data_IF_052892795644
#
_entry.id   IF_052892795644
#
_cell.length_a   1.000
_cell.length_b   1.000
_cell.length_c   1.000
_cell.angle_alpha   90.00
_cell.angle_beta   90.00
_cell.angle_gamma   90.00
#
_symmetry.space_group_name_H-M   'P 1'
#
loop_
_entity.id
_entity.type
_entity.pdbx_description
1 polymer ?
#
# COMPACT_ATOMS: atom_id res chain seq x y z
N UNK A 1 15.75 -12.60 -21.46
CA UNK A 1 16.91 -13.75 -22.36
C UNK A 1 16.11 -15.34 -22.11
N UNK A 2 15.66 -16.08 -21.44
CA UNK A 2 15.61 -17.56 -21.21
C UNK A 2 14.57 -17.73 -21.97
N UNK A 3 13.32 -17.13 -21.72
CA UNK A 3 11.82 -16.88 -22.60
C UNK A 3 12.22 -16.84 -24.01
N UNK A 4 13.06 -15.85 -24.34
CA UNK A 4 13.45 -15.55 -25.67
C UNK A 4 13.80 -16.13 -26.26
N UNK A 5 14.77 -17.01 -25.84
CA UNK A 5 15.59 -17.82 -26.71
C UNK A 5 14.77 -19.20 -26.59
N UNK A 6 14.31 -19.56 -25.32
CA UNK A 6 13.68 -21.11 -26.01
C UNK A 6 12.28 -20.83 -26.91
N UNK A 7 11.77 -19.61 -26.51
CA UNK A 7 10.06 -19.79 -26.85
C UNK A 7 10.39 -18.97 -28.52
N UNK A 8 11.76 -18.95 -29.05
CA UNK A 8 11.80 -18.31 -30.52
C UNK A 8 11.11 -16.63 -30.44
N UNK A 9 10.81 -16.05 -29.60
CA UNK A 9 9.80 -15.25 -30.02
C UNK A 9 10.60 -13.96 -30.41
N UNK A 10 10.13 -13.36 -31.58
CA UNK A 10 10.42 -12.07 -32.26
C UNK A 10 9.81 -11.04 -31.32
N UNK A 11 11.08 -10.78 -31.12
CA UNK A 11 11.37 -8.78 -29.98
C UNK A 11 10.30 -8.43 -30.79
N UNK A 12 10.08 -7.76 -31.91
CA UNK A 12 9.37 -6.66 -32.88
C UNK A 12 7.99 -6.71 -32.39
N UNK A 13 7.29 -8.53 -32.72
CA UNK A 13 6.07 -8.45 -32.17
C UNK A 13 5.73 -8.47 -30.93
N UNK A 14 6.86 -8.56 -29.64
CA UNK A 14 6.93 -8.31 -28.57
C UNK A 14 6.27 -6.71 -27.93
N UNK A 15 6.95 -5.95 -29.19
CA UNK A 15 7.23 -4.40 -28.68
C UNK A 15 5.66 -3.29 -29.32
N UNK A 16 5.21 -4.82 -30.41
CA UNK A 16 3.90 -3.82 -30.96
C UNK A 16 2.58 -4.55 -30.42
N UNK A 17 3.08 -5.78 -29.27
CA UNK A 17 1.52 -6.28 -28.56
C UNK A 17 1.09 -5.39 -27.69
N UNK A 18 -0.17 -5.53 -27.54
CA UNK A 18 -0.91 -4.88 -26.50
C UNK A 18 -0.78 -4.95 -25.16
N UNK A 19 -0.43 -6.50 -24.54
CA UNK A 19 0.22 -6.53 -23.42
C UNK A 19 1.38 -5.03 -23.03
N UNK A 20 2.39 -5.49 -23.88
CA UNK A 20 3.64 -4.28 -23.99
C UNK A 20 2.83 -3.09 -23.74
N UNK A 21 2.02 -2.47 -24.51
CA UNK A 21 1.29 -1.44 -24.50
C UNK A 21 0.66 -0.84 -22.88
N UNK A 22 -0.35 -1.66 -22.49
CA UNK A 22 -0.53 -2.27 -21.18
C UNK A 22 0.58 -1.82 -20.11
N UNK A 23 1.63 -2.50 -20.01
CA UNK A 23 2.95 -2.82 -19.17
C UNK A 23 3.37 -1.39 -19.02
N UNK A 24 3.63 -0.65 -20.46
CA UNK A 24 4.28 0.94 -20.68
C UNK A 24 3.48 1.98 -20.23
N UNK A 25 2.19 1.51 -20.12
CA UNK A 25 1.08 2.49 -19.53
C UNK A 25 1.84 2.12 -17.58
N UNK A 26 1.40 1.21 -17.66
CA UNK A 26 1.52 1.07 -15.90
C UNK A 26 3.00 1.80 -15.25
N UNK A 27 3.87 1.59 -16.29
CA UNK A 27 5.15 1.99 -15.87
C UNK A 27 5.18 3.63 -15.68
N UNK A 28 4.49 4.55 -16.64
CA UNK A 28 4.42 5.51 -16.37
C UNK A 28 3.77 6.27 -15.38
N UNK A 29 2.28 5.28 -15.17
CA UNK A 29 1.54 5.70 -14.14
C UNK A 29 2.01 5.88 -13.04
N UNK A 30 2.84 4.21 -12.61
CA UNK A 30 3.33 3.94 -11.33
C UNK A 30 4.37 4.92 -11.17
N UNK A 31 5.49 5.15 -11.85
CA UNK A 31 6.85 6.70 -11.72
C UNK A 31 6.16 7.96 -11.57
N UNK A 32 5.12 8.15 -12.28
CA UNK A 32 4.12 9.65 -11.74
C UNK A 32 3.82 10.20 -10.84
N UNK A 33 2.73 9.36 -10.27
CA UNK A 33 2.50 8.81 -8.97
C UNK A 33 3.68 8.72 -7.74
N UNK A 34 4.36 7.69 -8.14
CA UNK A 34 5.13 7.30 -6.86
C UNK A 34 6.44 8.72 -6.86
N UNK A 35 6.59 9.29 -7.62
CA UNK A 35 7.44 10.63 -7.70
C UNK A 35 6.39 11.66 -7.18
N UNK A 36 5.51 11.87 -7.18
CA UNK A 36 4.74 13.35 -7.24
C UNK A 36 4.40 13.01 -5.53
N UNK A 37 4.06 12.05 -5.03
CA UNK A 37 3.76 11.27 -3.40
C UNK A 37 4.93 11.67 -2.68
N UNK A 38 6.30 10.68 -3.29
CA UNK A 38 7.36 11.30 -2.26
C UNK A 38 7.93 12.27 -2.29
N UNK A 39 8.04 13.08 -3.31
CA UNK A 39 7.77 14.67 -3.31
C UNK A 39 7.20 15.06 -2.43
N UNK A 40 5.70 14.96 -2.40
CA UNK A 40 5.23 15.38 -1.69
C UNK A 40 5.03 15.45 -0.12
N UNK A 41 5.82 14.32 0.06
CA UNK A 41 5.70 13.80 0.94
C UNK A 41 7.01 13.74 1.97
N UNK A 42 7.99 13.90 1.36
CA UNK A 42 9.36 13.93 2.03
C UNK A 42 9.40 15.73 1.95
N UNK A 43 8.60 16.46 1.78
CA UNK A 43 8.79 18.21 1.66
C UNK A 43 7.93 18.65 3.04
N UNK A 44 7.01 17.47 3.82
CA UNK A 44 5.85 17.49 4.59
C UNK A 44 5.72 16.60 5.72
N UNK A 45 7.41 15.92 5.58
CA UNK A 45 6.92 14.64 6.48
C UNK A 45 7.16 15.41 8.00
N UNK A 46 7.56 16.04 8.24
CA UNK A 46 7.78 16.80 9.90
C UNK A 46 6.30 17.10 10.77
N UNK A 47 5.82 18.01 9.42
CA UNK A 47 4.16 18.19 9.66
C UNK A 47 3.87 16.96 9.81
N UNK A 48 3.36 15.97 9.14
CA UNK A 48 2.17 14.63 9.37
C UNK A 48 3.14 14.12 10.48
N UNK A 49 4.00 14.01 10.74
CA UNK A 49 5.11 13.15 12.21
C UNK A 49 4.41 13.76 13.51
N UNK A 50 4.32 15.21 13.64
CA UNK A 50 4.11 16.30 14.16
C UNK A 50 2.24 16.14 14.56
N UNK A 51 1.72 16.09 13.37
CA UNK A 51 -0.01 15.82 13.57
C UNK A 51 -0.40 14.49 13.98
N UNK A 52 0.29 13.58 13.76
CA UNK A 52 0.28 12.06 14.25
C UNK A 52 0.76 11.78 15.59
N UNK A 53 1.72 12.82 16.02
CA UNK A 53 2.15 12.46 17.26
C UNK A 53 0.70 12.85 18.50
N UNK A 54 0.27 14.03 18.68
CA UNK A 54 -0.40 15.10 19.22
C UNK A 54 -1.75 13.88 19.05
N UNK A 55 -2.50 13.02 18.04
CA UNK A 55 -3.13 12.09 17.89
C UNK A 55 -3.36 11.25 18.66
N UNK A 56 -2.04 10.56 18.37
CA UNK A 56 -1.59 9.08 19.24
C UNK A 56 -1.18 9.06 19.97
N UNK A 57 -0.90 10.41 20.76
CA UNK A 57 -0.64 10.54 22.00
C UNK A 57 -1.66 10.45 22.98
N UNK A 58 -2.47 11.17 22.83
CA UNK A 58 -4.16 11.04 23.15
C UNK A 58 -5.06 9.55 23.00
N UNK A 59 -4.68 9.25 21.97
CA UNK A 59 -5.59 7.78 21.97
C UNK A 59 -4.80 6.91 20.73
N UNK A 60 -3.86 5.84 21.92
CA UNK A 60 -2.84 5.53 21.03
C UNK A 60 -3.54 4.33 19.88
N UNK A 61 -4.49 4.19 19.86
CA UNK A 61 -5.41 3.03 19.22
C UNK A 61 -5.39 3.72 17.54
N UNK A 62 -5.63 5.15 17.66
CA UNK A 62 -5.62 5.66 16.45
C UNK A 62 -4.24 5.74 15.17
N UNK A 63 -3.30 5.48 16.22
CA UNK A 63 -2.12 4.78 15.36
C UNK A 63 -2.03 3.92 14.10
N UNK A 64 -3.07 3.28 14.28
CA UNK A 64 -3.22 1.57 13.68
C UNK A 64 -4.35 2.74 11.92
N UNK A 65 -5.13 3.93 12.41
CA UNK A 65 -5.49 4.93 11.26
C UNK A 65 -4.30 5.34 10.41
N UNK A 66 -3.70 6.23 11.55
CA UNK A 66 -2.27 6.87 11.10
C UNK A 66 -1.63 5.83 10.07
N UNK A 67 -1.47 4.69 10.55
CA UNK A 67 -0.22 3.56 9.81
C UNK A 67 -1.45 3.41 8.06
N UNK A 68 -2.54 3.46 8.25
CA UNK A 68 -3.33 2.81 7.18
C UNK A 68 -2.70 3.93 6.08
N UNK A 69 -3.26 5.52 6.39
CA UNK A 69 -3.48 6.58 5.49
C UNK A 69 -1.87 6.40 5.11
N UNK A 70 -0.99 6.88 6.27
CA UNK A 70 0.29 7.16 5.75
C UNK A 70 0.68 6.19 4.40
N UNK A 71 0.68 4.53 4.63
CA UNK A 71 0.59 3.66 3.47
C UNK A 71 0.23 3.78 2.11
N UNK A 72 -1.14 4.69 2.55
CA UNK A 72 -1.77 4.84 1.12
C UNK A 72 -0.64 6.05 -0.13
N UNK A 73 0.01 7.37 1.25
CA UNK A 73 0.51 8.16 0.69
C UNK A 73 1.91 8.11 0.17
N UNK A 74 2.37 7.34 0.85
CA UNK A 74 3.72 7.32 1.03
C UNK A 74 3.91 6.13 -0.45
N UNK A 75 2.63 5.14 -0.66
CA UNK A 75 3.12 4.22 -2.06
C UNK A 75 3.73 3.01 -1.54
N UNK A 76 4.27 2.93 -0.41
CA UNK A 76 5.27 1.86 0.30
C UNK A 76 4.66 1.86 1.66
N UNK A 77 4.57 0.09 1.84
CA UNK A 77 4.33 -0.34 3.05
C UNK A 77 6.07 -0.26 3.76
N UNK A 78 7.05 -0.33 3.47
CA UNK A 78 8.10 -0.08 4.24
C UNK A 78 8.87 1.38 4.13
N UNK A 79 7.84 2.56 3.67
CA UNK A 79 8.17 3.55 4.09
C UNK A 79 7.36 4.40 5.16
N UNK A 80 5.97 3.66 5.04
CA UNK A 80 5.25 4.24 5.92
C UNK A 80 6.05 3.43 7.52
N UNK A 81 6.26 2.25 7.59
CA UNK A 81 6.98 1.45 8.56
C UNK A 81 8.34 2.09 9.29
N UNK A 82 8.93 2.62 8.55
CA UNK A 82 10.17 3.30 8.98
C UNK A 82 10.20 4.71 9.22
N UNK A 83 9.44 5.36 8.85
CA UNK A 83 8.65 6.76 9.06
C UNK A 83 8.21 6.56 10.59
N UNK A 84 6.83 5.79 10.80
CA UNK A 84 5.99 5.81 12.00
C UNK A 84 6.77 4.90 13.25
N UNK A 85 6.88 3.44 12.68
CA UNK A 85 7.00 2.85 14.04
C UNK A 85 8.32 3.40 15.03
N UNK A 86 9.68 4.32 14.77
CA UNK A 86 10.01 4.58 15.51
C UNK A 86 9.70 6.07 16.36
N UNK A 87 8.59 6.65 15.55
CA UNK A 87 7.31 7.48 16.34
C UNK A 87 7.08 6.66 17.42
N UNK A 88 6.10 6.04 17.11
CA UNK A 88 5.43 5.07 18.01
C UNK A 88 6.12 4.57 19.31
N UNK A 89 7.27 4.05 18.84
CA UNK A 89 8.25 3.83 20.41
C UNK A 89 8.02 4.81 20.91
N UNK A 90 8.88 5.73 20.36
CA UNK A 90 8.98 7.23 21.17
C UNK A 90 7.83 8.14 21.48
N UNK A 91 6.63 7.33 21.21
CA UNK A 91 5.28 8.10 22.02
C UNK A 91 5.12 7.00 23.31
N UNK A 92 5.76 5.85 23.15
CA UNK A 92 5.31 4.79 24.48
C UNK A 92 4.45 3.24 23.71
N UNK A 93 4.38 3.42 22.37
CA UNK A 93 3.65 2.73 22.22
C UNK A 93 3.97 1.03 22.17
N UNK A 94 3.27 0.20 22.73
CA UNK A 94 4.14 -1.15 22.94
C UNK A 94 4.82 -1.69 21.74
N UNK A 95 6.17 -2.52 21.58
CA UNK A 95 6.22 -3.28 20.05
C UNK A 95 5.07 -4.52 19.61
N UNK A 96 4.77 -4.65 20.54
CA UNK A 96 4.01 -5.71 20.56
C UNK A 96 2.65 -5.42 20.17
N UNK A 97 2.12 -4.12 20.70
CA UNK A 97 0.78 -3.42 20.14
C UNK A 97 1.31 -3.28 18.75
N UNK A 98 2.31 -2.57 18.18
CA UNK A 98 2.29 -2.39 16.82
C UNK A 98 2.63 -3.83 16.05
N UNK A 99 3.54 -4.62 16.51
CA UNK A 99 3.34 -5.78 15.50
C UNK A 99 1.41 -6.40 14.92
N UNK A 100 0.49 -6.26 16.05
CA UNK A 100 -1.10 -6.22 16.17
C UNK A 100 -1.36 -5.09 14.88
N UNK A 101 -1.03 -3.68 14.87
CA UNK A 101 -1.07 -2.87 14.04
C UNK A 101 -0.67 -2.98 12.64
N UNK A 102 0.17 -3.98 12.65
CA UNK A 102 1.45 -4.20 11.32
C UNK A 102 0.66 -4.17 10.08
N UNK A 103 -0.50 -4.86 9.75
CA UNK A 103 -1.67 -4.88 8.76
C UNK A 103 -1.88 -3.90 8.08
N UNK A 104 -2.06 -2.64 9.31
CA UNK A 104 -3.04 -1.21 8.67
C UNK A 104 -2.24 -0.47 7.66
N UNK A 105 -0.35 -1.01 7.59
CA UNK A 105 0.28 -0.71 6.33
C UNK A 105 -0.36 -1.23 4.97
N UNK A 106 -1.60 -1.99 4.96
CA UNK A 106 -1.95 -2.36 3.85
C UNK A 106 -3.13 -1.76 2.98
N UNK A 107 -3.12 -0.39 3.52
CA UNK A 107 -4.06 1.03 2.79
C UNK A 107 -4.00 1.21 1.51
N UNK A 108 -3.12 0.26 0.95
CA UNK A 108 -2.74 0.37 -0.47
C UNK A 108 -3.56 -0.15 -1.51
N UNK A 109 -4.85 -0.77 -0.98
CA UNK A 109 -6.02 -1.24 -1.61
C UNK A 109 -6.78 -0.30 -1.94
N UNK A 110 -7.15 1.11 -0.41
CA UNK A 110 -7.99 1.98 -0.83
C UNK A 110 -8.25 3.03 -1.67
N UNK A 111 -6.89 3.39 -2.30
CA UNK A 111 -6.83 4.38 -3.45
C UNK A 111 -5.89 2.74 -4.60
N UNK A 112 -6.40 2.37 -5.39
CA UNK A 112 -5.78 1.79 -6.03
C UNK A 112 -4.90 2.50 -7.18
N UNK A 113 -3.74 2.71 -6.51
CA UNK A 113 -2.52 3.58 -7.12
C UNK A 113 -1.33 2.78 -6.89
N UNK A 114 -1.35 1.92 -6.10
CA UNK A 114 0.02 1.06 -5.84
C UNK A 114 0.44 0.25 -7.29
N UNK A 115 1.44 0.14 -7.29
CA UNK A 115 2.44 -0.96 -8.72
C UNK A 115 1.65 -1.68 -8.84
N UNK A 116 1.32 -2.70 -7.78
CA UNK A 116 0.72 -4.27 -8.08
C UNK A 116 -0.43 -4.06 -8.68
N UNK A 117 -1.34 -3.13 -7.71
CA UNK A 117 -2.56 -2.86 -8.54
C UNK A 117 -2.97 -2.23 -9.75
N UNK A 118 -2.38 -1.14 -10.32
CA UNK A 118 -1.78 -0.30 -11.31
C UNK A 118 -1.72 -1.46 -12.30
N UNK A 119 -0.34 -2.30 -12.31
CA UNK A 119 0.19 -3.46 -12.75
C UNK A 119 -1.47 -4.46 -13.10
N UNK A 120 -1.99 -4.86 -12.16
CA UNK A 120 -3.42 -5.91 -12.42
C UNK A 120 -4.49 -5.27 -13.05
N UNK A 121 -5.02 -4.43 -12.98
CA UNK A 121 -6.04 -3.18 -13.81
C UNK A 121 -5.67 -3.63 -15.48
N UNK A 122 -4.01 -3.23 -15.59
CA UNK A 122 -3.59 -2.70 -17.01
C UNK A 122 -3.86 -4.40 -17.38
N UNK A 123 -2.80 -5.10 -16.71
CA UNK A 123 -2.93 -6.55 -17.45
C UNK A 123 -4.35 -7.08 -17.79
N UNK A 124 -4.92 -6.71 -16.17
CA UNK A 124 -6.23 -7.71 -16.93
C UNK A 124 -7.02 -7.19 -18.62
N UNK A 125 -6.40 -8.74 -19.19
CA UNK A 125 -7.39 -8.70 -20.32
C UNK A 125 -8.79 -9.30 -20.35
N UNK A 126 -9.51 -9.98 -19.41
CA UNK A 126 -10.91 -10.11 -19.26
C UNK A 126 -11.10 -9.12 -18.91
N UNK A 127 -11.26 -7.95 -18.65
CA UNK A 127 -12.02 -7.06 -17.88
C UNK A 127 -12.71 -6.99 -17.14
N UNK A 128 -12.41 -7.88 -15.85
CA UNK A 128 -12.90 -8.29 -14.74
C UNK A 128 -12.44 -7.52 -13.43
N UNK A 129 -11.09 -6.42 -14.14
CA UNK A 129 -10.97 -5.89 -12.73
C UNK A 129 -11.73 -4.91 -12.97
N UNK A 130 -12.37 -3.82 -12.07
CA UNK A 130 -13.05 -2.78 -12.13
C UNK A 130 -12.63 -1.75 -11.06
N UNK A 131 -12.27 -0.46 -11.49
CA UNK A 131 -12.40 0.57 -10.77
C UNK A 131 -13.69 1.34 -11.01
N UNK A 132 -14.28 1.91 -9.86
CA UNK A 132 -15.89 2.38 -9.79
C UNK A 132 -15.33 3.66 -10.22
N UNK A 133 -16.62 4.67 -10.18
CA UNK A 133 -16.79 5.60 -10.90
C UNK A 133 -16.03 6.97 -9.85
N UNK A 134 -15.61 6.64 -9.04
CA UNK A 134 -15.15 7.85 -7.50
C UNK A 134 -13.99 7.09 -7.19
N UNK A 135 -12.67 6.07 -8.08
CA UNK A 135 -12.10 5.46 -7.70
C UNK A 135 -12.09 4.48 -5.85
N UNK A 136 -12.98 4.76 -5.38
CA UNK A 136 -13.54 4.09 -4.03
C UNK A 136 -14.33 3.12 -3.83
N UNK A 137 -14.75 2.46 -5.28
CA UNK A 137 -15.59 1.42 -5.64
C UNK A 137 -14.91 0.25 -6.52
N UNK A 138 -14.20 -0.40 -6.38
CA UNK A 138 -13.49 -1.47 -7.23
C UNK A 138 -12.92 -2.90 -6.78
N UNK A 139 -12.88 -3.51 -6.97
CA UNK A 139 -12.92 -5.27 -7.34
C UNK A 139 -11.58 -4.93 -5.47
N UNK A 140 -11.21 -4.39 -5.40
CA UNK A 140 -9.59 -5.05 -3.99
C UNK A 140 -10.11 -3.99 -3.08
N UNK A 141 -11.70 -3.26 -2.81
CA UNK A 141 -11.97 -2.39 -1.57
C UNK A 141 -12.49 -3.36 -0.53
N UNK A 142 -13.60 -4.30 -0.70
CA UNK A 142 -13.96 -4.64 0.26
C UNK A 142 -13.06 -6.02 1.03
N UNK A 143 -12.22 -6.58 -0.57
CA UNK A 143 -11.78 -7.89 0.53
C UNK A 143 -10.16 -7.27 1.14
N UNK A 144 -10.18 -5.97 0.37
CA UNK A 144 -8.93 -5.17 1.48
C UNK A 144 -9.25 -4.97 2.75
N UNK A 145 -10.26 -4.26 2.76
CA UNK A 145 -10.45 -3.79 4.66
C UNK A 145 -11.10 -5.20 5.20
N UNK A 146 -11.40 -5.91 4.94
CA UNK A 146 -12.35 -7.42 5.62
C UNK A 146 -10.50 -7.56 6.15
N UNK A 147 -9.54 -8.12 4.89
CA UNK A 147 -9.00 -8.51 5.85
C UNK A 147 -7.84 -7.70 6.54
N UNK A 148 -7.52 -6.54 6.40
CA UNK A 148 -7.14 -5.78 7.10
C UNK A 148 -7.23 -5.52 8.63
N UNK A 149 -9.19 -5.40 8.64
CA UNK A 149 -9.65 -5.20 9.97
C UNK A 149 -9.37 -6.58 10.58
N UNK A 150 -9.70 -7.78 9.96
CA UNK A 150 -9.57 -9.15 10.71
C UNK A 150 -8.11 -9.21 11.13
N UNK A 151 -7.22 -8.78 10.11
CA UNK A 151 -5.85 -8.81 10.87
C UNK A 151 -5.47 -8.56 11.25
N UNK A 152 -5.33 -7.39 12.01
CA UNK A 152 -5.23 -6.53 13.09
C UNK A 152 -6.07 -7.23 14.21
N UNK A 153 -7.21 -7.44 14.22
CA UNK A 153 -8.19 -8.09 15.34
C UNK A 153 -7.57 -9.52 16.08
N UNK A 154 -7.14 -10.06 14.58
CA UNK A 154 -6.24 -11.31 15.12
C UNK A 154 -5.15 -11.38 16.05
N UNK A 155 -4.59 -9.93 15.26
CA UNK A 155 -3.49 -9.92 15.90
C UNK A 155 -3.22 -9.63 17.31
N UNK A 156 -4.60 -8.53 17.78
CA UNK A 156 -4.51 -8.34 18.90
C UNK A 156 -4.95 -9.75 19.95
N UNK A 157 -5.68 -10.32 19.41
CA UNK A 157 -6.01 -11.51 20.20
C UNK A 157 -4.76 -12.71 20.23
N UNK A 158 -4.01 -12.63 19.47
CA UNK A 158 -2.83 -13.75 19.64
C UNK A 158 -1.90 -13.13 20.71
N UNK A 159 -1.81 -11.88 20.70
CA UNK A 159 -0.69 -11.44 21.76
C UNK A 159 -1.56 -11.16 23.08
N UNK A 160 -2.90 -10.90 22.74
CA UNK A 160 -3.56 -10.97 24.43
C UNK A 160 -3.48 -12.62 24.75
N UNK A 161 -3.94 -13.86 24.04
CA UNK A 161 -3.54 -15.32 24.22
C UNK A 161 -2.16 -15.50 24.98
N UNK A 162 -1.39 -15.35 24.21
CA UNK A 162 0.09 -15.41 24.41
C UNK A 162 1.14 -14.47 25.40
N UNK A 163 0.67 -13.70 25.80
CA UNK A 163 1.50 -12.63 26.36
C UNK A 163 0.57 -11.88 27.71
N UNK A 164 -0.58 -12.08 27.55
CA UNK A 164 -1.37 -11.55 28.72
C UNK A 164 -1.87 -12.67 29.61
#
# INVERSE_FOLDING_TARGET
ALILSVGKANVKHVVSGNIFGAGMNAMISIFGIAWMGDTFFNGNLEFFKSSIADVVSQYPFLFSVALFIMSIMLFSQAAAVRTLFPLAIGLGIQPLALVAMFPAVNGYFFVPNYPTQVAAVNFDTTGTTRIGRYVLNHSFQLSGFITTFVSIGVGYLIISFLYG
#
